data_IF_550241320261
#
_entry.id   IF_550241320261
#
_cell.length_a   1.000
_cell.length_b   1.000
_cell.length_c   1.000
_cell.angle_alpha   90.00
_cell.angle_beta   90.00
_cell.angle_gamma   90.00
#
_symmetry.space_group_name_H-M   'P 1'
#
loop_
_entity.id
_entity.type
_entity.pdbx_description
1 polymer ?
#
# COMPACT_ATOMS: atom_id res chain seq x y z
N UNK A 1 -1.93 -31.99 -26.94
CA UNK A 1 -2.87 -30.98 -26.92
C UNK A 1 -2.11 -29.46 -26.38
N UNK A 2 -1.48 -28.70 -27.54
CA UNK A 2 -1.31 -27.48 -27.37
C UNK A 2 -2.10 -26.34 -26.92
N UNK A 3 -2.19 -26.07 -25.36
CA UNK A 3 -2.72 -24.82 -24.98
C UNK A 3 -2.16 -23.60 -25.38
N UNK A 4 -3.28 -22.71 -25.78
CA UNK A 4 -2.65 -21.24 -25.75
C UNK A 4 -2.54 -20.56 -25.06
N UNK A 5 -1.37 -20.20 -24.49
CA UNK A 5 -1.48 -19.23 -23.28
C UNK A 5 -1.67 -17.72 -24.02
N UNK A 6 -2.73 -17.14 -22.95
CA UNK A 6 -2.88 -15.39 -23.38
C UNK A 6 -2.67 -14.81 -22.18
N UNK A 7 -2.71 -13.14 -22.24
CA UNK A 7 -2.89 -12.25 -21.26
C UNK A 7 -3.77 -10.98 -22.20
N UNK A 8 -4.26 -10.58 -20.72
CA UNK A 8 -5.46 -9.08 -21.26
C UNK A 8 -4.55 -7.99 -20.82
N UNK A 9 -4.19 -7.01 -22.09
CA UNK A 9 -3.50 -5.70 -21.74
C UNK A 9 -4.79 -5.07 -22.25
N UNK A 10 -4.82 -3.77 -21.42
CA UNK A 10 -6.29 -2.70 -22.04
C UNK A 10 -7.20 -3.61 -22.16
N UNK A 11 -7.44 -4.52 -21.66
CA UNK A 11 -8.87 -5.14 -22.38
C UNK A 11 -9.26 -5.91 -23.65
N UNK A 12 -7.62 -6.05 -24.18
CA UNK A 12 -7.52 -6.58 -25.58
C UNK A 12 -6.98 -8.31 -25.08
N UNK A 13 -7.42 -9.32 -25.61
CA UNK A 13 -6.76 -11.06 -25.34
C UNK A 13 -5.48 -10.92 -26.44
N UNK A 14 -4.43 -11.25 -25.64
CA UNK A 14 -2.88 -11.01 -26.58
C UNK A 14 -2.66 -12.66 -26.09
N UNK A 15 -2.26 -13.21 -27.34
CA UNK A 15 -1.67 -14.46 -27.17
C UNK A 15 -0.02 -14.39 -26.83
N UNK A 16 0.10 -15.46 -26.27
CA UNK A 16 1.98 -15.46 -25.38
C UNK A 16 2.24 -16.81 -25.75
N UNK A 17 3.79 -16.15 -25.49
CA UNK A 17 4.42 -18.09 -24.95
C UNK A 17 4.00 -18.69 -23.46
N UNK A 18 4.03 -19.79 -23.46
CA UNK A 18 3.77 -20.44 -22.34
C UNK A 18 5.10 -19.63 -21.02
N UNK A 19 6.15 -19.75 -21.35
CA UNK A 19 7.35 -18.76 -20.47
C UNK A 19 7.08 -17.38 -20.02
N UNK A 20 6.28 -16.66 -21.23
CA UNK A 20 5.74 -14.87 -20.90
C UNK A 20 4.31 -15.21 -19.55
N UNK A 21 3.94 -15.93 -20.00
CA UNK A 21 2.19 -16.04 -19.39
C UNK A 21 2.95 -16.50 -18.11
N UNK A 22 3.83 -17.46 -17.70
CA UNK A 22 4.25 -18.11 -16.44
C UNK A 22 4.98 -17.38 -15.69
N UNK A 23 5.77 -16.23 -16.04
CA UNK A 23 6.68 -14.85 -15.46
C UNK A 23 5.81 -14.31 -15.17
N UNK A 24 4.68 -13.67 -15.90
CA UNK A 24 3.92 -12.60 -15.51
C UNK A 24 3.19 -13.18 -14.72
N UNK A 25 2.32 -14.20 -14.21
CA UNK A 25 1.74 -14.71 -13.52
C UNK A 25 2.08 -14.75 -11.83
N UNK A 26 4.07 -15.19 -11.93
CA UNK A 26 4.80 -15.46 -10.92
C UNK A 26 5.05 -13.96 -10.60
N UNK A 27 5.29 -13.00 -11.15
CA UNK A 27 5.80 -11.53 -10.55
C UNK A 27 4.00 -11.29 -9.78
N UNK A 28 3.19 -11.26 -10.67
CA UNK A 28 1.95 -11.01 -10.06
C UNK A 28 1.49 -11.48 -8.90
N UNK A 29 1.38 -12.99 -8.73
CA UNK A 29 1.70 -13.40 -7.16
C UNK A 29 2.47 -13.06 -6.02
N UNK A 30 3.62 -12.68 -6.65
CA UNK A 30 4.83 -12.15 -5.85
C UNK A 30 4.51 -10.69 -5.06
N UNK A 31 3.90 -10.06 -6.18
CA UNK A 31 3.83 -8.44 -5.69
C UNK A 31 2.37 -8.51 -4.92
N UNK A 32 1.03 -9.58 -5.45
CA UNK A 32 0.23 -9.71 -4.23
C UNK A 32 0.49 -10.43 -2.80
N UNK A 33 1.53 -11.17 -2.94
CA UNK A 33 1.99 -11.84 -0.99
C UNK A 33 2.63 -10.64 -0.86
N UNK A 34 3.83 -9.78 -1.01
CA UNK A 34 4.30 -8.71 -0.62
C UNK A 34 2.87 -7.58 0.07
N UNK A 35 2.14 -7.21 -0.80
CA UNK A 35 1.32 -6.33 -0.21
C UNK A 35 0.37 -6.98 0.69
N UNK A 36 0.20 -8.05 0.75
CA UNK A 36 -0.47 -9.06 2.17
C UNK A 36 0.44 -9.33 3.29
N UNK A 37 1.60 -9.39 3.25
CA UNK A 37 2.78 -9.01 4.42
C UNK A 37 2.69 -7.55 4.54
N UNK A 38 3.07 -6.51 4.02
CA UNK A 38 2.82 -4.83 4.16
C UNK A 38 1.82 -4.74 5.10
N UNK A 39 0.35 -4.96 4.52
CA UNK A 39 -1.03 -5.01 5.23
C UNK A 39 -1.18 -5.55 6.66
N UNK A 40 -0.46 -7.07 6.97
CA UNK A 40 0.03 -7.55 8.12
C UNK A 40 0.54 -6.91 8.74
N UNK A 41 1.46 -6.42 8.81
CA UNK A 41 2.64 -5.01 9.34
C UNK A 41 3.03 -4.17 9.54
N UNK A 42 1.42 -3.62 9.20
CA UNK A 42 0.98 -1.93 9.21
C UNK A 42 1.47 -1.60 9.17
N UNK A 43 2.67 -2.10 7.47
CA UNK A 43 3.90 -1.33 6.45
C UNK A 43 2.90 -0.70 5.85
N UNK A 44 2.23 0.67 5.96
CA UNK A 44 1.83 0.94 4.84
C UNK A 44 2.15 1.92 3.98
N UNK A 45 2.25 2.53 2.50
CA UNK A 45 2.87 3.77 1.86
C UNK A 45 2.06 5.17 2.50
N UNK A 46 3.06 5.59 2.65
CA UNK A 46 2.23 7.41 3.07
C UNK A 46 1.58 7.88 2.57
N UNK A 47 1.32 7.46 1.17
CA UNK A 47 -0.09 7.83 0.49
C UNK A 47 -0.95 7.22 0.56
N UNK A 48 -1.25 6.29 1.63
CA UNK A 48 -2.21 5.36 2.05
C UNK A 48 -3.09 6.22 3.25
N UNK A 49 -2.51 7.23 3.74
CA UNK A 49 -3.52 7.94 4.68
C UNK A 49 -3.70 9.26 3.95
N UNK A 50 -4.10 9.41 2.87
CA UNK A 50 -4.51 10.52 2.07
C UNK A 50 -5.65 10.17 1.60
N UNK A 51 -6.68 10.39 2.12
CA UNK A 51 -7.99 9.59 1.93
C UNK A 51 -9.22 10.79 1.39
N UNK A 52 -8.97 12.33 1.44
CA UNK A 52 -9.71 13.44 1.42
C UNK A 52 -8.93 14.31 0.99
N UNK A 53 -7.69 14.16 0.84
CA UNK A 53 -6.74 15.34 0.11
C UNK A 53 -6.29 16.08 0.89
N UNK A 54 -6.57 15.81 2.54
CA UNK A 54 -5.58 16.09 3.62
C UNK A 54 -5.09 15.85 4.61
N UNK A 55 -3.32 15.61 4.10
CA UNK A 55 -2.79 14.07 4.34
C UNK A 55 -2.47 14.44 6.07
N UNK A 56 -2.43 15.94 6.27
CA UNK A 56 -1.42 16.38 7.87
C UNK A 56 -2.73 16.12 9.14
N UNK A 57 -3.62 16.54 9.11
CA UNK A 57 -4.91 15.95 9.55
C UNK A 57 -5.23 14.44 9.81
N UNK A 58 -4.86 13.68 8.88
CA UNK A 58 -4.90 12.34 8.93
C UNK A 58 -3.85 11.78 9.81
N UNK A 59 -2.61 12.23 9.99
CA UNK A 59 -1.38 11.78 10.83
C UNK A 59 -1.46 12.86 12.42
N UNK A 60 -2.40 12.82 12.99
CA UNK A 60 -2.39 13.81 14.10
C UNK A 60 -1.92 12.43 15.06
N UNK A 61 -1.07 13.08 16.04
CA UNK A 61 -0.67 12.88 17.14
C UNK A 61 -1.01 12.83 18.36
N UNK A 62 -1.84 11.96 18.58
CA UNK A 62 -3.64 11.85 19.92
C UNK A 62 -2.84 11.46 21.02
N UNK A 63 -1.36 11.00 20.96
CA UNK A 63 -0.76 10.19 22.18
C UNK A 63 0.02 11.88 23.19
N UNK A 64 0.53 12.73 22.36
CA UNK A 64 0.59 14.16 23.05
C UNK A 64 -0.41 15.03 23.05
N UNK A 65 -0.93 15.03 24.58
CA UNK A 65 -1.44 16.37 25.21
C UNK A 65 -0.44 17.75 24.94
N UNK A 66 -0.87 18.22 23.95
CA UNK A 66 0.22 20.06 23.85
C UNK A 66 -0.71 20.83 25.07
N UNK A 67 -1.87 20.49 25.64
CA UNK A 67 -2.48 21.49 27.05
C UNK A 67 -1.46 21.19 27.63
N UNK A 68 -1.24 19.95 28.72
CA UNK A 68 -0.28 19.39 29.55
C UNK A 68 1.04 20.02 29.39
N UNK A 69 1.57 20.00 28.36
CA UNK A 69 2.97 20.91 28.07
C UNK A 69 2.82 22.19 28.65
N UNK A 70 2.09 22.80 28.30
CA UNK A 70 1.83 24.50 28.45
C UNK A 70 1.47 24.73 30.09
N UNK A 71 0.82 24.09 30.62
CA UNK A 71 0.37 23.82 32.08
C UNK A 71 1.78 23.85 33.09
N UNK A 72 2.65 23.00 32.32
CA UNK A 72 4.09 22.33 32.93
C UNK A 72 4.94 23.31 32.64
N UNK A 73 4.55 23.95 32.10
CA UNK A 73 5.83 25.42 32.05
C UNK A 73 4.96 26.38 32.79
N UNK A 74 3.60 26.64 32.63
CA UNK A 74 3.40 27.72 33.58
C UNK A 74 3.66 27.43 35.12
N UNK A 75 3.21 25.93 35.04
CA UNK A 75 3.68 26.27 37.12
C UNK A 75 5.08 25.78 37.03
N UNK A 76 6.14 26.03 36.17
CA UNK A 76 7.80 26.24 36.62
C UNK A 76 7.86 27.56 36.52
N UNK A 77 7.69 29.02 36.27
CA UNK A 77 7.92 29.53 36.25
C UNK A 77 7.09 30.51 37.38
#
# INVERSE_FOLDING_TARGET
MDKEYYLFLEGKKVVVSKEVYLAYHSELNKEKYQMRRDRLNNCFFFCSYDHDGNFEENLEDLEFDVEKIIETKECLW
#
